data_IF_808137318971
#
_entry.id   IF_808137318971
#
_cell.length_a   1.000
_cell.length_b   1.000
_cell.length_c   1.000
_cell.angle_alpha   90.00
_cell.angle_beta   90.00
_cell.angle_gamma   90.00
#
_symmetry.space_group_name_H-M   'P 1'
#
loop_
_entity.id
_entity.type
_entity.pdbx_description
1 polymer ?
#
# COMPACT_ATOMS: atom_id res chain seq x y z
N UNK A 1 -19.79 25.82 -28.66
CA UNK A 1 -19.89 24.17 -28.42
C UNK A 1 -19.40 23.50 -27.23
N UNK A 2 -20.51 22.93 -26.11
CA UNK A 2 -20.54 21.94 -25.30
C UNK A 2 -19.37 21.20 -25.18
N UNK A 3 -18.94 21.19 -23.70
CA UNK A 3 -18.93 20.07 -22.89
C UNK A 3 -18.39 20.49 -21.59
N UNK A 4 -19.47 21.08 -20.63
CA UNK A 4 -19.32 20.47 -19.09
C UNK A 4 -19.39 19.41 -19.17
N UNK A 5 -18.64 18.89 -18.26
CA UNK A 5 -18.50 17.17 -18.07
C UNK A 5 -17.86 17.32 -16.52
N UNK A 6 -18.73 17.34 -15.25
CA UNK A 6 -18.44 16.27 -14.23
C UNK A 6 -17.23 16.57 -13.33
N UNK A 7 -17.18 17.61 -12.66
CA UNK A 7 -16.94 17.88 -11.17
C UNK A 7 -17.77 16.22 -10.32
N UNK A 8 -17.19 15.36 -10.42
CA UNK A 8 -18.12 14.25 -10.40
C UNK A 8 -18.16 14.26 -8.46
N UNK A 9 -19.48 14.39 -7.95
CA UNK A 9 -19.30 14.04 -6.22
C UNK A 9 -18.60 12.89 -6.06
N UNK A 10 -17.84 13.29 -5.25
CA UNK A 10 -16.76 12.32 -4.61
C UNK A 10 -17.05 12.21 -3.22
N UNK A 11 -18.00 10.74 -2.90
CA UNK A 11 -18.56 10.42 -1.58
C UNK A 11 -17.28 11.11 -0.90
N UNK A 12 -18.01 11.53 0.58
CA UNK A 12 -16.98 12.34 1.88
C UNK A 12 -16.59 10.86 2.15
N UNK A 13 -15.15 10.95 2.21
CA UNK A 13 -14.58 9.96 3.73
C UNK A 13 -15.03 8.91 4.53
N UNK A 14 -15.66 8.20 4.53
CA UNK A 14 -15.84 7.38 5.44
C UNK A 14 -15.07 6.82 6.75
N UNK A 15 -15.80 6.25 7.91
CA UNK A 15 -14.60 5.76 8.85
C UNK A 15 -13.95 4.53 8.64
N UNK A 16 -13.01 4.40 8.75
CA UNK A 16 -12.16 3.37 8.56
C UNK A 16 -12.15 2.25 9.62
N UNK A 17 -13.25 1.07 9.59
CA UNK A 17 -13.50 0.25 10.57
C UNK A 17 -13.61 -1.08 10.18
N UNK A 18 -13.72 -1.87 8.97
CA UNK A 18 -14.24 -2.84 8.89
C UNK A 18 -13.03 -3.60 7.63
N UNK A 19 -13.24 -4.93 7.63
CA UNK A 19 -12.40 -5.58 6.41
C UNK A 19 -12.14 -5.08 5.12
N UNK A 20 -14.17 -5.01 4.78
CA UNK A 20 -14.63 -4.85 3.70
C UNK A 20 -13.66 -3.28 3.13
N UNK A 21 -13.78 -1.99 4.37
CA UNK A 21 -12.86 -0.85 3.89
C UNK A 21 -11.66 -0.69 3.96
N UNK A 22 -11.06 -1.85 4.21
CA UNK A 22 -9.19 -2.64 3.89
C UNK A 22 -9.33 -2.67 2.87
N UNK A 23 -10.29 -3.61 2.62
CA UNK A 23 -10.20 -4.74 0.66
C UNK A 23 -10.55 -3.31 -0.09
N UNK A 24 -11.19 -2.67 -0.28
CA UNK A 24 -11.67 -1.24 -0.65
C UNK A 24 -10.16 -0.42 -0.93
N UNK A 25 -9.58 0.27 0.16
CA UNK A 25 -8.17 0.98 0.38
C UNK A 25 -6.86 0.22 -0.54
N UNK A 26 -6.94 -0.86 0.01
CA UNK A 26 -6.28 -1.90 -0.52
C UNK A 26 -6.32 -1.74 -2.34
N UNK A 27 -7.10 -2.31 -2.50
CA UNK A 27 -7.90 -1.73 -4.58
C UNK A 27 -7.51 -0.29 -4.83
N UNK A 28 -8.02 0.47 -4.25
CA UNK A 28 -7.39 1.67 -4.72
C UNK A 28 -6.11 2.09 -4.80
N UNK A 29 -5.07 1.89 -3.97
CA UNK A 29 -4.02 1.34 -3.36
C UNK A 29 -3.19 0.98 -5.06
N UNK A 30 -3.63 -0.37 -4.82
CA UNK A 30 -3.07 -0.87 -6.16
C UNK A 30 -3.19 -0.58 -7.76
N UNK A 31 -4.27 -0.14 -7.83
CA UNK A 31 -5.08 0.36 -9.24
C UNK A 31 -4.07 1.90 -9.77
N UNK A 32 -4.02 2.53 -8.16
CA UNK A 32 -2.91 3.93 -8.40
C UNK A 32 -0.76 3.47 -8.34
N UNK A 33 -0.97 2.39 -8.08
CA UNK A 33 0.36 2.12 -7.87
C UNK A 33 0.83 1.38 -8.61
N UNK A 34 0.12 0.43 -9.73
CA UNK A 34 0.20 0.18 -10.82
C UNK A 34 0.20 0.81 -12.37
N UNK A 35 -0.58 1.85 -12.16
CA UNK A 35 -0.32 3.47 -12.66
C UNK A 35 1.01 4.16 -13.12
N UNK A 36 1.70 3.73 -11.28
CA UNK A 36 2.54 4.87 -11.32
C UNK A 36 3.70 4.40 -11.36
N UNK A 37 4.62 5.14 -12.82
CA UNK A 37 5.72 5.21 -13.71
C UNK A 37 7.12 4.68 -12.32
N UNK A 38 7.03 5.03 -11.31
CA UNK A 38 7.91 4.97 -10.69
C UNK A 38 7.72 3.68 -9.69
N UNK A 39 6.67 3.13 -9.37
CA UNK A 39 6.29 1.76 -8.54
C UNK A 39 6.13 0.50 -9.31
N UNK A 40 5.23 0.87 -10.51
CA UNK A 40 4.78 -0.20 -11.59
C UNK A 40 5.81 -0.81 -11.91
N UNK A 41 7.01 -0.93 -12.23
CA UNK A 41 7.99 -2.34 -12.28
C UNK A 41 8.54 -2.75 -10.99
N UNK A 42 7.78 -2.69 -9.88
CA UNK A 42 8.46 -3.81 -8.82
C UNK A 42 7.13 -4.35 -8.86
N UNK A 43 6.29 -4.35 -9.28
CA UNK A 43 5.05 -5.23 -9.06
C UNK A 43 4.51 -5.95 -10.45
N UNK A 44 5.67 -6.10 -11.08
CA UNK A 44 5.59 -6.99 -12.76
C UNK A 44 5.25 -8.12 -12.33
N UNK A 45 5.05 -8.85 -11.04
CA UNK A 45 5.17 -10.24 -10.40
C UNK A 45 3.88 -10.26 -10.11
N UNK A 46 2.89 -9.56 -10.36
CA UNK A 46 1.93 -9.18 -10.39
C UNK A 46 0.80 -9.96 -11.62
N UNK A 47 1.23 -9.58 -12.84
CA UNK A 47 1.33 -10.31 -13.83
C UNK A 47 1.05 -11.54 -14.50
N UNK A 48 2.01 -12.63 -13.19
CA UNK A 48 2.09 -13.91 -12.80
C UNK A 48 0.73 -14.81 -12.06
N UNK A 49 0.85 -13.82 -10.45
CA UNK A 49 0.35 -14.41 -9.81
C UNK A 49 -1.22 -13.71 -9.91
N UNK A 50 -1.44 -13.05 -10.14
CA UNK A 50 -2.88 -12.05 -10.29
C UNK A 50 -2.79 -11.08 -9.13
N UNK A 51 -3.99 -10.01 -9.76
CA UNK A 51 -3.86 -8.78 -8.71
C UNK A 51 -4.63 -9.13 -7.87
N UNK A 52 -6.13 -9.92 -8.02
CA UNK A 52 -6.63 -10.42 -6.89
C UNK A 52 -6.89 -11.22 -5.50
N UNK A 53 -5.40 -12.44 -6.18
CA UNK A 53 -5.00 -13.07 -5.11
C UNK A 53 -3.90 -12.80 -4.40
N UNK A 54 -3.34 -11.82 -5.01
CA UNK A 54 -2.32 -10.59 -4.10
C UNK A 54 -3.83 -9.74 -3.09
N UNK A 55 -4.46 -9.30 -3.71
CA UNK A 55 -5.32 -7.94 -2.82
C UNK A 55 -5.43 -8.64 -1.72
N UNK A 56 -5.93 -10.37 -1.30
CA UNK A 56 -6.66 -11.01 0.00
C UNK A 56 -5.15 -10.92 0.67
N UNK A 57 -4.02 -11.31 0.35
CA UNK A 57 -3.35 -11.51 0.93
C UNK A 57 -2.48 -10.05 1.69
N UNK A 58 -2.74 -9.44 0.75
CA UNK A 58 -2.72 -7.41 1.40
C UNK A 58 -3.45 -7.08 1.95
N UNK A 59 -4.54 -7.38 2.20
CA UNK A 59 -5.74 -7.16 2.65
C UNK A 59 -5.83 -8.12 4.44
N UNK A 60 -5.40 -8.96 4.47
CA UNK A 60 -4.97 -10.05 5.61
C UNK A 60 -3.98 -9.14 6.42
N UNK A 61 -2.72 -9.12 5.92
CA UNK A 61 -1.96 -8.00 6.20
C UNK A 61 -2.36 -6.84 7.20
N UNK A 62 -3.16 -5.82 6.34
CA UNK A 62 -3.54 -4.65 6.85
C UNK A 62 -4.54 -4.96 7.73
N UNK A 63 -5.64 -6.21 7.94
CA UNK A 63 -6.47 -6.28 8.83
C UNK A 63 -6.01 -6.64 10.33
N UNK A 64 -4.54 -7.50 9.87
CA UNK A 64 -3.67 -7.64 10.98
C UNK A 64 -3.12 -6.41 11.66
N UNK A 65 -2.94 -5.54 10.98
CA UNK A 65 -1.65 -4.30 11.29
C UNK A 65 -3.08 -3.67 12.68
N UNK A 66 -4.01 -3.13 11.76
CA UNK A 66 -5.32 -2.36 12.44
C UNK A 66 -6.25 -2.80 13.31
N UNK A 67 -6.35 -4.39 13.12
CA UNK A 67 -7.48 -4.94 14.03
C UNK A 67 -6.97 -6.19 14.72
N UNK A 68 -5.90 -6.55 14.32
CA UNK A 68 -4.75 -7.19 15.57
C UNK A 68 -5.38 -8.81 15.29
N UNK A 69 -6.26 -8.95 14.02
CA UNK A 69 -6.11 -10.30 13.67
C UNK A 69 -4.76 -11.34 13.32
N UNK A 70 -5.48 -12.24 13.21
CA UNK A 70 -4.05 -12.96 12.60
C UNK A 70 -4.10 -14.34 11.52
N UNK A 71 -5.12 -13.71 10.37
CA UNK A 71 -4.65 -14.37 9.51
C UNK A 71 -3.49 -14.20 8.40
N UNK A 72 -2.76 -12.74 8.58
CA UNK A 72 -1.68 -13.02 7.58
C UNK A 72 -0.60 -13.87 8.11
N UNK A 73 -0.51 -14.69 7.05
CA UNK A 73 0.71 -15.94 7.44
C UNK A 73 2.23 -15.51 6.38
N UNK A 74 2.00 -14.31 5.59
CA UNK A 74 3.09 -13.71 4.66
C UNK A 74 4.33 -13.67 5.46
N UNK A 75 5.42 -13.60 4.86
CA UNK A 75 7.13 -13.49 5.14
C UNK A 75 7.22 -11.55 4.69
N UNK A 76 6.91 -10.88 5.49
CA UNK A 76 7.02 -9.63 4.94
C UNK A 76 8.59 -8.69 4.36
N UNK A 77 9.43 -9.10 5.59
CA UNK A 77 10.66 -9.23 5.18
C UNK A 77 11.99 -9.77 4.10
N UNK A 78 11.29 -11.10 4.59
CA UNK A 78 11.64 -11.36 2.58
C UNK A 78 11.07 -11.29 1.50
N UNK A 79 10.21 -11.11 1.07
CA UNK A 79 9.43 -10.75 0.27
C UNK A 79 10.12 -9.13 -0.55
N UNK A 80 10.75 -8.13 0.10
CA UNK A 80 10.98 -6.68 0.31
C UNK A 80 12.29 -7.01 0.24
N UNK A 81 13.05 -7.70 0.43
CA UNK A 81 14.73 -7.84 0.14
C UNK A 81 14.74 -8.80 -1.12
N UNK A 82 13.82 -9.83 -1.56
CA UNK A 82 13.70 -9.80 -2.74
C UNK A 82 13.38 -8.89 -3.74
N UNK A 83 12.94 -8.21 -3.61
CA UNK A 83 12.23 -7.25 -4.50
C UNK A 83 13.41 -6.04 -4.69
N UNK A 84 14.25 -5.73 -3.50
CA UNK A 84 15.16 -4.84 -4.07
C UNK A 84 16.06 -5.51 -4.28
N UNK A 85 16.52 -6.89 -4.23
CA UNK A 85 17.43 -7.13 -5.09
C UNK A 85 16.93 -7.49 -6.90
N UNK A 86 15.65 -7.27 -7.06
CA UNK A 86 15.55 -7.39 -8.60
C UNK A 86 15.25 -5.75 -9.08
N UNK A 87 14.41 -5.38 -8.04
CA UNK A 87 13.90 -4.03 -8.62
C UNK A 87 14.60 -2.40 -8.16
N UNK A 88 15.60 -2.56 -7.10
CA UNK A 88 16.38 -1.71 -6.22
C UNK A 88 15.22 -0.66 -5.70
N UNK A 89 14.98 -1.44 -4.80
CA UNK A 89 13.63 -0.94 -3.41
C UNK A 89 14.69 0.67 -2.82
N UNK A 90 14.86 1.66 -3.61
CA UNK A 90 15.16 3.15 -3.14
C UNK A 90 14.39 3.83 -2.29
N UNK A 91 14.97 4.65 -1.50
CA UNK A 91 13.96 5.77 -0.83
C UNK A 91 13.17 6.20 -1.50
N UNK A 92 13.51 6.97 -2.61
CA UNK A 92 12.13 7.43 -3.91
C UNK A 92 11.52 7.03 -3.75
N UNK A 93 11.68 5.47 -4.21
CA UNK A 93 10.28 4.65 -4.35
C UNK A 93 9.74 4.35 -2.96
N UNK A 94 10.57 3.88 -1.84
CA UNK A 94 9.85 4.15 -0.78
C UNK A 94 8.77 5.75 -0.17
N UNK A 95 9.08 6.62 -0.38
CA UNK A 95 8.73 7.62 -0.45
C UNK A 95 7.43 8.13 -1.10
N UNK A 96 7.68 7.58 -2.63
CA UNK A 96 6.41 8.06 -3.32
C UNK A 96 5.42 6.58 -3.03
N UNK A 97 5.03 5.39 -2.42
CA UNK A 97 4.87 4.08 -2.06
C UNK A 97 4.20 4.91 -0.76
N UNK A 98 4.84 6.01 0.39
CA UNK A 98 4.07 6.47 1.12
C UNK A 98 2.84 7.78 0.95
N UNK A 99 3.59 8.08 -0.06
CA UNK A 99 2.74 9.47 -0.76
C UNK A 99 1.24 8.58 -1.23
N UNK A 100 1.13 8.17 -2.10
CA UNK A 100 0.39 7.28 -2.94
C UNK A 100 -0.48 6.75 -1.41
N UNK A 101 -0.21 5.75 -0.59
CA UNK A 101 -0.88 5.14 0.22
C UNK A 101 -1.06 6.17 1.22
N UNK A 102 -0.85 7.30 1.69
CA UNK A 102 -1.37 8.27 2.50
C UNK A 102 -2.68 9.32 2.13
N UNK A 103 -2.15 9.11 0.75
CA UNK A 103 -2.90 9.93 -0.21
C UNK A 103 -4.40 9.52 -0.53
N UNK A 104 -4.11 7.85 -0.48
CA UNK A 104 -5.22 7.16 -0.84
C UNK A 104 -6.15 6.98 0.61
N UNK A 105 -5.38 6.89 1.61
CA UNK A 105 -6.48 6.91 3.24
C UNK A 105 -6.70 7.86 3.26
N UNK A 106 -6.73 9.40 2.77
CA UNK A 106 -7.03 10.54 3.28
C UNK A 106 -8.28 10.91 2.21
N UNK A 107 -8.49 10.46 1.59
CA UNK A 107 -8.68 10.71 0.09
C UNK A 107 -10.26 9.82 0.31
N UNK A 108 -10.54 8.68 0.58
CA UNK A 108 -11.48 7.75 1.12
C UNK A 108 -12.13 7.53 2.15
N UNK A 109 -11.03 7.45 3.18
CA UNK A 109 -11.47 7.42 5.17
C UNK A 109 -10.84 8.49 5.53
N UNK A 110 -11.33 8.12 7.03
CA UNK A 110 -10.85 9.10 7.39
C UNK A 110 -11.30 8.41 9.50
N UNK A 111 -11.08 8.96 10.22
CA UNK A 111 -11.05 8.21 11.76
C UNK A 111 -9.82 7.78 12.36
N UNK A 112 -9.51 7.33 13.65
CA UNK A 112 -8.51 6.59 14.39
C UNK A 112 -7.75 5.72 13.52
N UNK A 113 -8.34 4.59 13.08
CA UNK A 113 -7.44 3.55 12.16
C UNK A 113 -7.47 4.05 10.79
N UNK A 114 -7.89 5.18 10.44
CA UNK A 114 -7.33 5.60 8.92
C UNK A 114 -5.95 6.18 9.39
N UNK A 115 -5.60 6.95 10.51
CA UNK A 115 -4.49 7.82 11.24
C UNK A 115 -3.28 6.45 11.36
N UNK A 116 -3.56 5.65 12.07
CA UNK A 116 -3.13 4.43 12.47
C UNK A 116 -2.73 3.61 10.84
N UNK A 117 -3.42 3.17 9.95
CA UNK A 117 -2.80 2.60 8.63
C UNK A 117 -1.51 3.75 8.27
N UNK A 118 -1.50 4.90 8.08
CA UNK A 118 -0.63 6.04 7.46
C UNK A 118 0.65 5.53 8.70
N UNK A 119 0.36 6.12 10.09
CA UNK A 119 1.61 5.78 11.09
C UNK A 119 2.50 4.64 10.76
N UNK A 120 1.41 3.80 10.60
CA UNK A 120 1.97 1.83 11.05
C UNK A 120 2.61 1.64 9.22
N UNK A 121 2.55 2.57 8.18
CA UNK A 121 2.73 2.40 7.12
C UNK A 121 4.41 3.24 6.93
N UNK A 122 4.47 4.38 7.64
CA UNK A 122 5.48 5.41 7.50
C UNK A 122 6.46 4.21 8.61
N UNK A 123 6.75 3.90 9.64
CA UNK A 123 7.04 2.74 10.82
C UNK A 123 7.66 1.67 9.96
N UNK A 124 6.96 1.05 9.36
CA UNK A 124 7.45 -0.11 8.49
C UNK A 124 7.74 0.31 7.51
N UNK A 125 7.87 0.84 6.31
CA UNK A 125 8.94 1.86 5.66
C UNK A 125 10.32 2.01 6.07
N UNK A 126 10.46 2.86 7.11
CA UNK A 126 11.48 3.05 8.17
C UNK A 126 12.39 2.13 8.40
N UNK A 127 11.68 0.82 9.35
CA UNK A 127 12.23 -0.13 9.31
C UNK A 127 12.59 -1.59 8.02
N UNK A 128 11.81 -0.98 7.07
CA UNK A 128 12.74 -1.62 5.66
C UNK A 128 13.42 -0.90 5.04
N UNK A 129 13.75 -0.01 5.16
CA UNK A 129 14.87 0.93 4.69
C UNK A 129 15.70 0.57 5.82
N UNK A 130 16.24 0.80 6.94
CA UNK A 130 17.31 0.39 8.35
C UNK A 130 17.49 -1.28 7.94
N UNK A 131 16.67 -1.94 7.60
CA UNK A 131 16.83 -3.45 6.98
C UNK A 131 17.53 -3.84 6.12
N UNK A 132 17.40 -3.40 4.73
CA UNK A 132 17.77 -3.33 3.53
C UNK A 132 19.21 -2.58 3.32
N UNK A 133 19.43 -1.06 3.60
CA UNK A 133 20.76 -0.60 3.43
C UNK A 133 21.45 -0.64 4.77
N UNK A 134 21.43 -1.14 5.91
CA UNK A 134 21.69 -0.68 6.77
C UNK A 134 22.79 -2.35 7.20
N UNK A 135 22.87 -3.58 5.94
CA UNK A 135 23.38 -4.60 6.08
C UNK A 135 24.95 -4.05 5.06
N UNK A 136 25.44 -3.21 4.93
CA UNK A 136 26.74 -2.56 4.47
C UNK A 136 27.61 -2.39 5.63
N UNK A 137 27.99 -3.11 6.49
CA UNK A 137 29.02 -3.51 7.45
C UNK A 137 29.34 -5.05 7.74
N UNK A 138 30.29 -5.59 6.59
CA UNK A 138 30.78 -6.88 6.55
C UNK A 138 32.45 -6.49 6.27
#
# INVERSE_FOLDING_TARGET
MTRSDTHGDRPAPVELASREHIDLLVRRFYERALDDPVLAPAFDVLAVIGLDDHLVVVGDFWEQILFRTTRYRGAFVPVHRALHGHHGLTPARFERWLQLWCGTVDEMFHGVDAERAKTKAEAMVGSLQKTLYGGTAR
#
